data_IF_049236279551
#
_entry.id   IF_049236279551
#
_cell.length_a   1.000
_cell.length_b   1.000
_cell.length_c   1.000
_cell.angle_alpha   90.00
_cell.angle_beta   90.00
_cell.angle_gamma   90.00
#
_symmetry.space_group_name_H-M   'P 1'
#
loop_
_entity.id
_entity.type
_entity.pdbx_description
1 polymer ?
#
# COMPACT_ATOMS: atom_id res chain seq x y z
N UNK A 1 31.73 -4.31 -10.26
CA UNK A 1 30.96 -4.08 -9.27
C UNK A 1 31.42 -2.34 -9.39
N UNK A 2 30.66 -1.29 -9.41
CA UNK A 2 31.09 -0.07 -9.46
C UNK A 2 31.09 0.21 -7.53
N UNK A 3 32.74 1.26 -7.44
CA UNK A 3 33.03 1.42 -6.22
C UNK A 3 31.87 1.99 -5.77
N UNK A 4 30.85 3.43 -6.71
CA UNK A 4 30.12 3.85 -5.57
C UNK A 4 28.88 2.90 -5.42
N UNK A 5 28.43 1.81 -5.78
CA UNK A 5 27.71 0.66 -5.46
C UNK A 5 28.08 0.03 -4.27
N UNK A 6 29.36 -0.48 -3.94
CA UNK A 6 29.74 -1.16 -3.04
C UNK A 6 29.75 -0.48 -1.70
N UNK A 7 30.16 1.24 -1.89
CA UNK A 7 30.19 2.25 -0.60
C UNK A 7 28.85 1.76 -0.14
N UNK A 8 27.53 2.30 -1.11
CA UNK A 8 26.63 2.68 -0.83
C UNK A 8 25.83 1.19 -0.20
N UNK A 9 26.25 0.27 -0.83
CA UNK A 9 25.42 -0.86 0.02
C UNK A 9 25.90 -1.73 1.37
N UNK A 10 27.51 -1.14 1.58
CA UNK A 10 27.91 -1.45 3.00
C UNK A 10 27.33 0.15 4.02
N UNK A 11 27.47 0.92 3.39
CA UNK A 11 26.58 1.97 4.15
C UNK A 11 25.28 1.85 4.90
N UNK A 12 24.20 1.08 3.54
CA UNK A 12 23.04 0.23 4.05
C UNK A 12 23.28 -0.64 4.83
N UNK A 13 24.26 -1.58 4.64
CA UNK A 13 23.70 -2.94 5.70
C UNK A 13 24.29 -2.56 7.76
N UNK A 14 25.31 -1.30 6.97
CA UNK A 14 26.04 -1.17 8.41
C UNK A 14 24.80 -0.35 8.90
N UNK A 15 23.80 0.33 8.63
CA UNK A 15 22.90 1.54 9.49
C UNK A 15 21.87 0.16 9.63
N UNK A 16 21.29 -0.48 8.89
CA UNK A 16 20.10 -2.15 8.91
C UNK A 16 21.32 -2.55 10.45
N UNK A 17 21.95 -2.70 10.94
CA UNK A 17 22.72 -3.88 11.66
C UNK A 17 22.61 -3.56 12.96
N UNK A 18 22.35 -2.23 13.08
CA UNK A 18 21.84 -1.63 14.46
C UNK A 18 20.62 -1.41 14.89
N UNK A 19 19.88 -2.27 14.01
CA UNK A 19 18.44 -1.89 14.27
C UNK A 19 17.98 -3.03 14.63
N UNK A 20 16.23 -2.46 15.17
CA UNK A 20 15.37 -3.89 15.92
C UNK A 20 15.33 -5.06 15.15
N UNK A 21 15.72 -6.58 15.58
CA UNK A 21 16.23 -7.35 15.13
C UNK A 21 15.02 -8.68 15.83
N UNK A 22 14.15 -9.69 15.38
CA UNK A 22 13.58 -10.34 15.73
C UNK A 22 13.15 -11.59 15.22
N UNK A 23 13.03 -12.68 15.69
CA UNK A 23 13.66 -14.30 15.35
C UNK A 23 11.86 -14.47 14.57
N UNK A 24 10.63 -13.48 15.32
CA UNK A 24 9.60 -13.68 14.86
C UNK A 24 9.37 -13.80 12.85
N UNK A 25 8.60 -14.28 12.42
CA UNK A 25 8.02 -14.42 10.99
C UNK A 25 7.01 -13.17 11.10
N UNK A 26 7.44 -11.84 10.31
CA UNK A 26 6.05 -10.71 10.41
C UNK A 26 6.10 -10.31 8.82
N UNK A 27 5.04 -10.69 8.37
CA UNK A 27 4.22 -9.93 7.66
C UNK A 27 3.55 -8.79 7.75
N UNK A 28 4.29 -7.32 7.22
CA UNK A 28 3.63 -5.99 7.24
C UNK A 28 3.15 -5.54 6.12
N UNK A 29 1.85 -5.35 6.29
CA UNK A 29 0.95 -4.57 5.15
C UNK A 29 1.28 -2.71 5.58
N UNK A 30 2.21 -2.39 4.70
CA UNK A 30 2.37 -0.60 4.93
C UNK A 30 1.70 0.02 3.86
N UNK A 31 0.71 0.85 4.28
CA UNK A 31 -0.05 1.03 3.22
C UNK A 31 -0.34 2.79 3.19
N UNK A 32 0.46 3.50 2.44
CA UNK A 32 0.46 5.07 2.10
C UNK A 32 -1.24 5.91 2.03
N UNK A 33 -1.28 6.52 2.29
CA UNK A 33 -2.93 7.38 1.35
C UNK A 33 -3.71 6.17 1.13
N UNK A 34 -4.27 4.58 2.27
CA UNK A 34 -5.05 4.12 1.68
C UNK A 34 -6.28 4.51 2.51
N UNK A 35 -7.72 4.47 1.79
CA UNK A 35 -8.97 5.11 2.21
C UNK A 35 -8.92 6.50 2.04
N UNK A 36 -7.93 7.30 1.59
CA UNK A 36 -7.85 8.34 0.70
C UNK A 36 -8.87 8.39 -0.53
N UNK A 37 -9.87 9.49 -0.53
CA UNK A 37 -11.00 9.55 -1.49
C UNK A 37 -10.27 10.92 -1.99
N UNK A 38 -9.52 10.54 -3.50
CA UNK A 38 -9.30 11.51 -4.51
C UNK A 38 -10.46 12.19 -5.51
N UNK A 39 -11.76 10.80 -5.79
CA UNK A 39 -12.09 11.22 -6.53
C UNK A 39 -14.23 10.92 -5.61
N UNK A 40 -15.00 11.92 -5.66
CA UNK A 40 -16.02 12.17 -4.51
C UNK A 40 -16.85 10.76 -5.49
N UNK A 41 -17.17 10.64 -6.29
CA UNK A 41 -18.17 9.90 -6.66
C UNK A 41 -17.78 9.69 -8.44
N UNK A 42 -18.56 8.51 -9.20
CA UNK A 42 -18.25 8.09 -10.42
C UNK A 42 -18.84 9.23 -11.48
N UNK A 43 -20.42 10.43 -11.07
CA UNK A 43 -20.62 11.44 -11.48
C UNK A 43 -20.08 12.71 -11.33
N UNK A 44 -19.24 12.56 -10.45
CA UNK A 44 -18.11 13.54 -9.99
C UNK A 44 -16.81 13.25 -10.90
N UNK A 45 -16.59 11.90 -11.54
CA UNK A 45 -15.56 11.84 -12.07
C UNK A 45 -16.03 12.32 -13.35
N UNK A 46 -17.41 11.72 -14.22
CA UNK A 46 -18.09 12.46 -15.42
C UNK A 46 -18.13 13.71 -15.58
N UNK A 47 -18.98 14.52 -14.79
CA UNK A 47 -18.75 15.78 -14.98
C UNK A 47 -16.94 16.64 -15.19
N UNK A 48 -16.10 15.98 -14.97
CA UNK A 48 -14.73 16.47 -14.59
C UNK A 48 -13.97 15.68 -16.12
N UNK A 49 -14.66 14.89 -16.56
CA UNK A 49 -13.74 14.44 -17.58
C UNK A 49 -15.13 15.11 -18.75
N UNK A 50 -16.33 15.51 -18.87
CA UNK A 50 -16.92 16.27 -19.89
C UNK A 50 -16.38 17.68 -19.49
N UNK A 51 -16.06 18.25 -18.27
CA UNK A 51 -14.94 19.55 -18.27
C UNK A 51 -13.78 19.63 -19.56
N UNK A 52 -13.34 18.71 -19.48
CA UNK A 52 -12.16 18.08 -20.45
C UNK A 52 -10.69 18.35 -19.59
N UNK A 53 -11.09 17.52 -17.92
CA UNK A 53 -10.27 17.32 -17.60
C UNK A 53 -9.68 16.12 -17.74
N UNK A 54 -8.15 15.39 -17.54
CA UNK A 54 -7.54 14.67 -17.84
C UNK A 54 -7.72 13.63 -16.61
N UNK A 55 -8.73 12.74 -16.26
CA UNK A 55 -9.26 12.32 -15.09
C UNK A 55 -9.04 10.40 -15.28
N UNK A 56 -8.72 10.63 -16.78
CA UNK A 56 -8.64 8.85 -16.96
C UNK A 56 -7.25 8.19 -16.96
N UNK A 57 -6.08 9.63 -17.50
CA UNK A 57 -4.87 9.21 -17.57
C UNK A 57 -4.13 8.90 -15.91
N UNK A 58 -4.82 9.10 -14.76
CA UNK A 58 -3.98 8.53 -13.87
C UNK A 58 -4.86 7.38 -13.18
N UNK A 59 -4.09 6.60 -12.70
CA UNK A 59 -4.98 5.43 -12.83
C UNK A 59 -5.59 5.72 -10.68
N UNK A 60 -5.22 6.27 -10.37
CA UNK A 60 -5.34 6.69 -9.17
C UNK A 60 -6.43 7.21 -9.05
N UNK A 61 -6.70 8.21 -9.87
CA UNK A 61 -7.94 9.22 -10.00
C UNK A 61 -9.17 8.28 -10.58
N UNK A 62 -8.91 7.13 -11.90
CA UNK A 62 -9.56 6.42 -12.43
C UNK A 62 -10.28 5.27 -11.82
N UNK A 63 -9.61 4.76 -10.75
CA UNK A 63 -9.68 3.23 -9.98
C UNK A 63 -9.69 3.96 -8.44
N UNK A 64 -9.86 5.07 -8.36
CA UNK A 64 -10.11 5.49 -6.86
C UNK A 64 -11.78 4.39 -6.34
N UNK A 65 -10.99 4.06 -4.85
CA UNK A 65 -11.67 3.53 -4.14
C UNK A 65 -13.29 2.40 -5.09
N UNK A 66 -11.81 1.51 -5.32
CA UNK A 66 -12.45 0.66 -6.43
C UNK A 66 -12.93 -0.76 -5.75
N UNK A 67 -12.41 -1.32 -4.29
CA UNK A 67 -12.95 -1.61 -3.45
C UNK A 67 -14.32 -1.46 -3.52
N UNK A 68 -15.00 -2.87 -2.58
CA UNK A 68 -16.38 -2.53 -2.39
C UNK A 68 -16.67 -3.07 -0.86
N UNK A 69 -17.51 -3.37 -0.01
CA UNK A 69 -17.72 -4.07 1.31
C UNK A 69 -17.26 -5.15 1.43
N UNK A 70 -17.70 -6.17 0.36
CA UNK A 70 -17.25 -7.59 0.30
C UNK A 70 -15.88 -7.79 -0.04
N UNK A 71 -15.17 -7.03 -0.93
CA UNK A 71 -13.86 -7.01 -0.73
C UNK A 71 -13.18 -7.12 0.35
N UNK A 72 -13.10 -5.94 1.23
CA UNK A 72 -13.14 -5.53 2.45
C UNK A 72 -13.76 -6.39 3.92
N UNK A 73 -14.52 -7.31 3.49
CA UNK A 73 -14.75 -8.11 4.75
C UNK A 73 -14.25 -9.64 4.04
N UNK A 74 -14.11 -10.00 2.90
CA UNK A 74 -12.94 -11.26 2.58
C UNK A 74 -11.51 -10.58 2.98
N UNK A 75 -11.13 -9.44 3.16
CA UNK A 75 -9.85 -9.44 3.39
C UNK A 75 -9.40 -9.36 5.10
N UNK A 76 -10.86 -8.47 5.75
CA UNK A 76 -10.74 -8.69 7.18
C UNK A 76 -11.06 -9.94 7.87
N UNK A 77 -11.49 -11.59 7.36
CA UNK A 77 -11.83 -12.54 7.41
C UNK A 77 -10.66 -13.47 7.29
N UNK A 78 -9.79 -13.18 6.09
CA UNK A 78 -8.65 -14.18 6.00
C UNK A 78 -7.31 -13.25 6.94
N UNK A 79 -7.27 -12.45 7.08
CA UNK A 79 -6.10 -11.62 8.02
C UNK A 79 -6.38 -11.99 9.24
N UNK A 80 -8.26 -12.53 10.00
CA UNK A 80 -7.95 -13.03 11.19
C UNK A 80 -8.25 -14.31 11.10
N UNK A 81 -8.28 -14.99 10.27
CA UNK A 81 -8.71 -16.50 10.44
C UNK A 81 -7.44 -17.17 10.77
N UNK A 82 -6.49 -16.98 10.74
CA UNK A 82 -4.82 -17.29 11.15
C UNK A 82 -4.79 -16.75 12.75
N UNK A 83 -4.54 -17.71 13.55
CA UNK A 83 -4.07 -17.34 14.92
C UNK A 83 -2.76 -17.85 15.13
N UNK A 84 -2.01 -17.14 16.15
CA UNK A 84 -0.64 -17.42 16.45
C UNK A 84 -0.76 -18.28 18.32
N UNK A 85 0.44 -18.69 18.38
CA UNK A 85 0.42 -19.69 19.95
C UNK A 85 -0.41 -19.23 20.37
N UNK A 86 -0.43 -17.83 20.70
CA UNK A 86 -1.75 -17.39 21.95
C UNK A 86 -2.84 -16.90 22.12
N UNK A 87 -3.33 -17.15 20.74
CA UNK A 87 -4.52 -17.04 20.31
C UNK A 87 -4.70 -15.29 19.34
N UNK A 88 -3.74 -14.51 19.07
CA UNK A 88 -3.80 -13.62 18.50
C UNK A 88 -3.91 -13.73 17.05
#
# INVERSE_FOLDING_TARGET
MNFFKLKRSLNLTLKNQFGWKTEKKIIVFSVDDYGNIRMASKEAREKMREAGLNVESNRFDRLDALENEEDLDHLYETLSSVKDRNGN
#
